data_IF_927097554467
#
_entry.id   IF_927097554467
#
_cell.length_a   1.000
_cell.length_b   1.000
_cell.length_c   1.000
_cell.angle_alpha   90.00
_cell.angle_beta   90.00
_cell.angle_gamma   90.00
#
_symmetry.space_group_name_H-M   'P 1'
#
loop_
_entity.id
_entity.type
_entity.pdbx_description
1 polymer ?
#
# COMPACT_ATOMS: atom_id res chain seq x y z
N UNK A 1 -8.10 48.35 -28.97
CA UNK A 1 -9.08 48.19 -28.02
C UNK A 1 -9.62 47.02 -28.90
N UNK A 2 -9.19 45.55 -28.95
CA UNK A 2 -10.27 44.85 -29.49
C UNK A 2 -9.92 43.16 -28.87
N UNK A 3 -11.15 42.72 -28.34
CA UNK A 3 -11.87 41.60 -27.51
C UNK A 3 -11.37 40.48 -27.97
N UNK A 4 -10.54 40.01 -26.46
CA UNK A 4 -10.35 39.35 -25.86
C UNK A 4 -11.92 38.61 -25.62
N UNK A 5 -12.68 38.56 -25.78
CA UNK A 5 -14.28 37.88 -25.59
C UNK A 5 -14.40 36.86 -26.39
N UNK A 6 -13.73 36.32 -27.60
CA UNK A 6 -14.21 35.59 -28.69
C UNK A 6 -13.63 34.32 -28.77
N UNK A 7 -12.49 34.24 -27.87
CA UNK A 7 -11.34 33.51 -27.94
C UNK A 7 -11.79 32.35 -26.62
N UNK A 8 -12.20 32.55 -25.45
CA UNK A 8 -12.19 32.12 -24.04
C UNK A 8 -13.84 31.34 -24.70
N UNK A 9 -14.40 31.45 -26.19
CA UNK A 9 -15.95 31.32 -26.02
C UNK A 9 -15.89 29.85 -26.83
N UNK A 10 -14.98 29.75 -27.68
CA UNK A 10 -14.13 28.40 -28.41
C UNK A 10 -13.86 27.48 -27.67
N UNK A 11 -12.68 27.34 -26.44
CA UNK A 11 -12.18 26.59 -25.46
C UNK A 11 -13.45 25.86 -24.92
N UNK A 12 -14.16 26.50 -24.35
CA UNK A 12 -15.38 26.19 -23.43
C UNK A 12 -16.47 25.21 -24.92
N UNK A 13 -16.54 25.68 -25.56
CA UNK A 13 -17.29 24.61 -26.84
C UNK A 13 -16.54 23.48 -27.20
N UNK A 14 -15.80 23.37 -27.38
CA UNK A 14 -14.52 22.02 -27.71
C UNK A 14 -14.39 21.26 -26.41
N UNK A 15 -14.44 22.07 -25.22
CA UNK A 15 -14.32 21.20 -24.01
C UNK A 15 -15.84 20.62 -23.79
N UNK A 16 -17.00 21.05 -23.51
CA UNK A 16 -18.10 20.72 -24.03
C UNK A 16 -18.46 19.27 -25.07
N UNK A 17 -17.98 19.46 -26.52
CA UNK A 17 -18.03 18.96 -27.47
C UNK A 17 -17.44 17.29 -26.84
N UNK A 18 -16.19 17.86 -26.05
CA UNK A 18 -15.01 16.39 -25.50
C UNK A 18 -15.84 15.42 -24.59
N UNK A 19 -16.16 16.61 -23.86
CA UNK A 19 -17.16 15.71 -22.57
C UNK A 19 -18.29 15.21 -22.56
N UNK A 20 -18.84 15.30 -24.46
CA UNK A 20 -20.49 14.45 -24.47
C UNK A 20 -19.95 13.15 -25.46
N UNK A 21 -19.08 13.32 -25.71
CA UNK A 21 -18.42 12.27 -26.56
C UNK A 21 -17.55 11.26 -25.71
N UNK A 22 -17.08 11.68 -24.48
CA UNK A 22 -16.31 10.84 -23.65
C UNK A 22 -17.62 10.04 -23.02
N UNK A 23 -18.74 11.07 -22.42
CA UNK A 23 -20.45 10.15 -21.82
C UNK A 23 -20.56 9.19 -22.60
N UNK A 24 -20.67 9.40 -24.09
CA UNK A 24 -20.96 8.49 -25.23
C UNK A 24 -19.95 6.93 -24.69
N UNK A 25 -19.10 6.92 -24.95
CA UNK A 25 -17.75 6.28 -25.10
C UNK A 25 -18.35 5.56 -23.77
N UNK A 26 -18.11 6.40 -22.68
CA UNK A 26 -18.71 5.26 -21.42
C UNK A 26 -19.84 4.52 -21.28
N UNK A 27 -21.47 4.97 -21.49
CA UNK A 27 -22.13 4.03 -21.81
C UNK A 27 -21.88 2.94 -23.05
N UNK A 28 -21.29 2.82 -23.82
CA UNK A 28 -20.95 1.85 -24.74
C UNK A 28 -20.14 0.50 -24.08
N UNK A 29 -19.11 1.27 -22.84
CA UNK A 29 -18.17 0.05 -22.13
C UNK A 29 -18.44 -0.50 -21.02
N UNK A 30 -19.85 -0.91 -20.76
CA UNK A 30 -20.50 -1.69 -19.66
C UNK A 30 -20.52 -3.23 -20.03
N UNK A 31 -19.39 -3.27 -20.56
CA UNK A 31 -19.13 -4.71 -21.31
C UNK A 31 -17.66 -4.83 -21.67
N UNK A 32 -16.51 -5.90 -20.87
CA UNK A 32 -15.35 -5.91 -20.75
C UNK A 32 -15.37 -6.58 -22.26
N UNK A 33 -14.48 -5.50 -22.62
CA UNK A 33 -14.04 -5.00 -24.08
C UNK A 33 -12.95 -5.11 -24.13
N UNK A 34 -12.34 -5.86 -25.10
CA UNK A 34 -10.74 -5.74 -25.39
C UNK A 34 -10.41 -4.14 -26.17
N UNK A 35 -9.16 -3.52 -25.92
CA UNK A 35 -8.96 -2.28 -26.67
C UNK A 35 -9.02 -2.67 -28.31
N UNK A 36 -9.40 -1.64 -28.84
CA UNK A 36 -9.57 -1.76 -30.41
C UNK A 36 -8.18 -1.27 -31.04
N UNK A 37 -7.72 -2.44 -31.51
CA UNK A 37 -6.78 -1.94 -32.88
C UNK A 37 -6.69 -1.02 -33.33
N UNK A 38 -5.41 -0.23 -33.44
CA UNK A 38 -5.31 0.70 -34.50
C UNK A 38 -5.47 1.86 -34.61
N UNK A 39 -4.54 2.99 -34.45
CA UNK A 39 -4.97 4.73 -34.39
C UNK A 39 -5.74 5.40 -33.26
N UNK A 40 -4.98 5.09 -31.77
CA UNK A 40 -5.08 5.69 -30.79
C UNK A 40 -3.89 6.58 -31.01
N UNK A 41 -4.41 8.00 -31.33
CA UNK A 41 -3.40 9.09 -31.17
C UNK A 41 -2.49 9.04 -29.83
N UNK A 42 -1.45 9.97 -30.17
CA UNK A 42 -0.67 10.21 -29.03
C UNK A 42 -1.30 10.92 -27.78
N UNK A 43 -2.09 11.66 -28.12
CA UNK A 43 -2.63 12.57 -26.98
C UNK A 43 -3.63 11.95 -26.52
N UNK A 44 -4.28 10.90 -26.49
CA UNK A 44 -5.54 10.12 -26.39
C UNK A 44 -4.69 8.79 -25.01
N UNK A 45 -3.21 8.47 -26.03
CA UNK A 45 -2.62 7.67 -24.74
C UNK A 45 -2.11 8.73 -23.62
N UNK A 46 -1.94 10.06 -23.76
CA UNK A 46 -0.98 10.84 -22.03
C UNK A 46 -2.39 11.16 -21.47
N UNK A 47 -3.51 11.48 -21.88
CA UNK A 47 -4.67 11.57 -21.05
C UNK A 47 -5.23 10.57 -20.37
N UNK A 48 -5.20 9.30 -20.76
CA UNK A 48 -4.88 7.99 -20.27
C UNK A 48 -4.34 7.54 -19.16
N UNK A 49 -3.04 8.04 -19.55
CA UNK A 49 -2.06 7.32 -18.57
C UNK A 49 -1.95 9.00 -17.74
N UNK A 50 -2.14 9.80 -17.70
CA UNK A 50 -3.04 10.91 -16.51
C UNK A 50 -4.16 10.34 -15.78
N UNK A 51 -4.74 9.55 -16.37
CA UNK A 51 -5.84 8.80 -15.48
C UNK A 51 -5.28 8.09 -14.73
N UNK A 52 -5.05 7.19 -15.24
CA UNK A 52 -3.86 5.63 -13.75
C UNK A 52 -2.72 6.78 -13.15
N UNK A 53 -1.98 7.45 -13.83
CA UNK A 53 -0.46 7.96 -12.96
C UNK A 53 -0.85 9.30 -12.01
N UNK A 54 -1.95 10.03 -12.44
CA UNK A 54 -1.96 11.66 -12.54
C UNK A 54 -0.59 12.04 -12.72
N UNK A 55 0.04 13.04 -12.53
CA UNK A 55 1.11 13.99 -12.78
C UNK A 55 2.77 13.24 -12.52
N UNK A 56 2.56 12.31 -12.27
CA UNK A 56 3.42 11.55 -11.53
C UNK A 56 4.57 11.24 -12.92
N UNK A 57 4.43 11.54 -13.93
CA UNK A 57 5.40 11.48 -15.34
C UNK A 57 5.23 12.35 -16.29
N UNK A 58 6.21 12.96 -16.93
CA UNK A 58 6.35 14.04 -17.91
C UNK A 58 6.44 12.93 -19.82
N UNK A 59 5.84 13.63 -20.50
CA UNK A 59 5.31 12.91 -21.23
C UNK A 59 5.82 13.60 -22.96
N UNK A 60 6.90 14.86 -22.49
CA UNK A 60 7.29 14.99 -23.71
C UNK A 60 8.05 14.40 -24.70
N UNK A 61 8.47 13.15 -24.07
CA UNK A 61 9.31 12.06 -24.77
C UNK A 61 8.48 10.91 -25.15
N UNK A 62 7.27 10.70 -25.06
CA UNK A 62 6.67 9.60 -24.95
C UNK A 62 6.12 9.96 -26.66
N UNK A 63 6.60 8.66 -28.01
CA UNK A 63 5.63 8.55 -28.85
C UNK A 63 5.47 6.79 -28.99
N UNK A 64 4.74 6.79 -30.03
CA UNK A 64 3.99 4.88 -30.12
C UNK A 64 5.15 4.31 -30.16
N UNK A 65 6.72 4.51 -30.47
CA UNK A 65 7.56 3.86 -31.38
C UNK A 65 8.71 3.69 -30.39
N UNK A 66 8.67 4.99 -29.62
CA UNK A 66 9.84 4.89 -28.62
C UNK A 66 9.68 4.44 -27.52
N UNK A 67 8.32 4.88 -27.02
CA UNK A 67 8.04 4.33 -25.76
C UNK A 67 8.82 5.35 -24.52
N UNK A 68 9.36 6.21 -24.42
CA UNK A 68 9.90 6.86 -23.43
C UNK A 68 9.16 7.54 -22.28
N UNK A 69 9.23 7.36 -21.10
CA UNK A 69 8.56 8.07 -19.79
C UNK A 69 9.56 8.47 -19.48
N UNK A 70 9.30 10.04 -18.78
CA UNK A 70 9.99 10.66 -17.66
C UNK A 70 9.55 10.34 -15.99
N UNK A 71 10.07 9.90 -15.08
CA UNK A 71 9.88 10.26 -13.72
C UNK A 71 10.38 11.04 -13.24
N UNK A 72 9.51 12.19 -12.79
CA UNK A 72 10.33 13.50 -11.70
C UNK A 72 11.67 13.06 -10.87
N UNK A 73 11.47 11.87 -10.57
CA UNK A 73 12.54 11.39 -9.58
C UNK A 73 13.63 10.57 -10.04
N UNK A 74 13.45 9.45 -10.87
CA UNK A 74 14.32 8.83 -11.65
C UNK A 74 14.88 9.11 -13.24
N UNK A 75 14.19 10.04 -13.98
CA UNK A 75 14.35 10.46 -15.54
C UNK A 75 13.94 9.98 -15.58
N UNK A 76 13.75 9.25 -17.22
CA UNK A 76 13.91 9.04 -18.54
C UNK A 76 13.96 6.95 -17.66
N UNK A 77 12.83 6.60 -18.89
CA UNK A 77 12.78 5.30 -18.86
C UNK A 77 11.83 4.56 -19.63
N UNK A 78 12.03 3.47 -20.34
CA UNK A 78 11.31 2.50 -21.31
C UNK A 78 10.32 1.77 -20.57
N UNK A 79 9.16 1.63 -20.97
CA UNK A 79 8.04 0.76 -20.73
C UNK A 79 7.11 0.11 -21.71
N UNK A 80 6.49 -0.75 -21.73
CA UNK A 80 5.31 -0.87 -22.89
C UNK A 80 4.39 -0.15 -22.60
N UNK A 81 3.67 0.62 -23.71
CA UNK A 81 2.85 1.24 -23.32
C UNK A 81 1.25 0.61 -22.53
N UNK A 82 0.87 -0.08 -23.10
CA UNK A 82 -0.08 -1.04 -22.03
C UNK A 82 0.54 -1.52 -20.64
N UNK A 83 1.32 -2.24 -20.23
CA UNK A 83 2.21 -2.05 -19.08
C UNK A 83 1.91 -0.59 -18.15
N UNK A 84 2.34 0.75 -19.04
CA UNK A 84 2.31 1.32 -18.17
C UNK A 84 1.25 1.95 -17.79
N UNK A 85 0.11 1.76 -18.56
CA UNK A 85 -1.41 2.04 -18.71
C UNK A 85 -2.31 0.67 -17.62
N UNK A 86 -1.51 -0.43 -17.24
CA UNK A 86 -1.67 -1.01 -16.36
C UNK A 86 -1.42 -0.64 -14.53
N UNK A 87 -1.07 0.23 -14.82
CA UNK A 87 -0.41 1.22 -13.45
C UNK A 87 1.17 0.89 -12.93
N UNK A 88 1.95 0.25 -13.58
CA UNK A 88 3.36 -0.63 -13.49
C UNK A 88 4.38 0.61 -13.02
N UNK A 89 4.18 1.92 -14.67
CA UNK A 89 4.67 3.05 -13.93
C UNK A 89 6.49 2.23 -13.90
N UNK A 90 7.33 3.65 -13.01
CA UNK A 90 8.49 3.77 -13.33
C UNK A 90 8.95 2.37 -12.59
N UNK A 91 9.86 1.39 -12.77
CA UNK A 91 10.02 0.43 -12.00
C UNK A 91 10.78 0.69 -10.25
N UNK A 92 11.78 1.53 -10.64
CA UNK A 92 11.93 2.60 -9.57
C UNK A 92 11.08 3.46 -9.03
N UNK A 93 10.16 3.97 -9.36
CA UNK A 93 9.23 4.76 -8.58
C UNK A 93 8.04 3.72 -7.98
N UNK A 94 7.95 2.54 -8.98
CA UNK A 94 7.21 1.27 -8.41
C UNK A 94 7.80 0.61 -7.31
N UNK A 95 8.33 0.77 -6.38
CA UNK A 95 8.83 0.12 -5.01
C UNK A 95 7.90 0.26 -4.37
N UNK A 96 6.67 0.97 -4.00
CA UNK A 96 5.47 1.28 -3.34
C UNK A 96 3.98 0.94 -3.91
N UNK A 97 3.65 -0.47 -4.23
CA UNK A 97 2.61 -1.04 -3.91
C UNK A 97 2.51 -2.21 -3.87
N UNK A 98 2.27 -3.07 -3.49
CA UNK A 98 1.43 -4.50 -3.42
C UNK A 98 2.26 -5.71 -4.60
N UNK A 99 2.99 -6.80 -3.63
CA UNK A 99 2.92 -8.15 -4.57
C UNK A 99 3.95 -8.13 -5.44
N UNK A 100 5.58 -8.18 -4.93
CA UNK A 100 5.92 -9.62 -5.49
C UNK A 100 7.22 -9.67 -4.73
N UNK A 101 7.61 -11.20 -3.65
CA UNK A 101 8.93 -11.06 -3.18
C UNK A 101 10.16 -10.53 -3.39
N UNK A 102 10.46 -9.49 -3.23
CA UNK A 102 12.34 -8.97 -2.67
C UNK A 102 12.59 -8.05 -3.55
N UNK A 103 12.34 -6.80 -3.73
CA UNK A 103 12.28 -5.69 -4.51
C UNK A 103 13.34 -4.86 -3.21
N UNK A 104 13.72 -3.63 -3.39
CA UNK A 104 14.70 -3.04 -2.75
C UNK A 104 14.06 -1.65 -2.44
N UNK A 105 13.38 -1.01 -1.40
CA UNK A 105 13.18 0.60 -1.14
C UNK A 105 13.96 1.28 -1.65
N UNK A 106 13.44 3.03 -2.29
CA UNK A 106 14.49 4.12 -2.40
C UNK A 106 15.23 4.65 -1.07
N UNK A 107 14.23 4.53 0.10
CA UNK A 107 14.94 4.47 1.44
C UNK A 107 15.69 3.05 1.47
N UNK A 108 16.85 2.54 0.90
CA UNK A 108 17.45 0.86 1.01
C UNK A 108 16.75 0.41 2.51
N UNK A 109 16.51 -0.56 2.09
CA UNK A 109 16.13 -2.04 2.93
C UNK A 109 16.21 -1.14 4.17
N UNK A 110 14.97 -1.04 4.92
CA UNK A 110 14.99 -1.12 6.28
C UNK A 110 14.99 -2.25 6.66
N UNK A 111 16.02 -3.06 7.05
CA UNK A 111 16.34 -4.28 8.06
C UNK A 111 15.02 -3.54 9.15
N UNK A 112 14.15 -4.39 9.34
CA UNK A 112 13.33 -4.60 10.58
C UNK A 112 13.68 -4.19 11.46
N UNK A 113 13.65 -3.22 12.63
CA UNK A 113 14.41 -2.31 13.45
C UNK A 113 13.83 -4.12 14.38
N UNK A 114 15.28 -4.36 14.94
CA UNK A 114 15.42 -4.82 16.02
C UNK A 114 14.39 -4.13 16.92
N UNK A 115 13.57 -5.03 17.55
CA UNK A 115 12.73 -4.22 18.74
C UNK A 115 13.45 -4.17 19.82
N UNK A 116 13.83 -3.46 20.38
CA UNK A 116 14.40 -3.36 22.30
C UNK A 116 13.05 -4.49 22.99
N UNK A 117 13.83 -4.48 24.07
CA UNK A 117 13.30 -5.18 25.32
C UNK A 117 11.51 -4.34 25.79
N UNK A 118 11.75 -3.11 25.58
CA UNK A 118 11.00 -1.77 26.14
C UNK A 118 9.98 -1.90 25.37
N UNK A 119 10.75 -1.91 23.78
CA UNK A 119 9.52 -2.05 22.89
C UNK A 119 8.23 -3.60 23.26
N UNK A 120 9.22 -4.71 22.99
CA UNK A 120 8.53 -5.80 23.39
C UNK A 120 7.06 -5.91 24.46
N UNK A 121 7.93 -4.98 25.87
CA UNK A 121 7.12 -5.09 26.97
C UNK A 121 5.90 -3.95 26.56
N UNK A 122 5.78 -2.92 26.07
CA UNK A 122 4.56 -2.18 25.45
C UNK A 122 4.00 -2.81 24.87
N UNK A 123 3.79 -3.73 23.96
CA UNK A 123 3.47 -4.58 23.29
C UNK A 123 2.76 -5.43 23.83
N UNK A 124 3.32 -6.20 24.88
CA UNK A 124 2.20 -7.25 25.66
C UNK A 124 1.25 -6.61 26.50
N UNK A 125 1.79 -5.23 27.15
CA UNK A 125 0.58 -4.08 27.97
C UNK A 125 -0.20 -4.24 27.11
N UNK A 126 0.13 -3.75 25.59
CA UNK A 126 -1.24 -3.33 24.45
C UNK A 126 -1.92 -4.54 24.68
N UNK A 127 -1.47 -5.89 24.65
CA UNK A 127 -2.51 -7.44 24.42
C UNK A 127 -3.48 -7.26 26.05
N UNK A 128 -2.45 -7.12 27.01
CA UNK A 128 -2.88 -7.61 28.16
C UNK A 128 -3.16 -6.96 29.46
N UNK A 129 -2.90 -5.40 28.97
CA UNK A 129 -2.85 -4.50 30.11
C UNK A 129 -1.61 -4.88 31.42
N UNK A 130 -2.16 -4.33 32.24
CA UNK A 130 -1.15 -4.87 33.36
C UNK A 130 -1.22 -5.93 34.26
N UNK A 131 -1.84 -6.70 33.60
CA UNK A 131 -1.99 -8.29 34.22
C UNK A 131 -0.90 -8.78 34.65
N UNK A 132 0.31 -8.42 34.03
CA UNK A 132 1.66 -9.28 34.21
C UNK A 132 2.15 -8.22 34.68
N UNK A 133 3.40 -8.92 35.56
CA UNK A 133 4.33 -7.82 35.56
C UNK A 133 5.44 -9.03 34.70
N UNK A 134 6.24 -7.40 33.88
CA UNK A 134 7.45 -8.13 33.24
C UNK A 134 8.90 -7.70 33.82
N UNK A 135 9.13 -7.28 34.83
CA UNK A 135 10.44 -7.36 35.60
C UNK A 135 11.44 -8.16 35.10
N UNK A 136 11.48 -9.12 35.20
CA UNK A 136 12.38 -10.57 34.60
C UNK A 136 12.34 -10.61 33.36
N UNK A 137 11.35 -9.88 32.64
CA UNK A 137 11.76 -10.25 31.05
C UNK A 137 13.22 -9.86 30.28
N UNK A 138 14.03 -10.73 29.64
CA UNK A 138 14.68 -10.54 29.07
C UNK A 138 14.74 -10.97 27.36
N UNK A 139 14.69 -9.69 26.84
CA UNK A 139 14.27 -10.27 24.98
C UNK A 139 15.29 -10.26 24.09
N UNK A 140 15.60 -11.53 23.95
CA UNK A 140 16.65 -12.00 22.96
C UNK A 140 16.21 -11.81 21.53
N UNK A 141 14.93 -12.66 21.06
CA UNK A 141 14.45 -12.93 19.97
C UNK A 141 12.66 -12.83 20.30
N UNK A 142 12.14 -12.76 19.06
CA UNK A 142 10.68 -13.30 18.94
C UNK A 142 10.36 -15.07 19.64
N UNK A 143 11.58 -15.98 19.29
CA UNK A 143 11.10 -16.89 19.29
C UNK A 143 11.65 -17.89 20.81
N UNK A 144 12.91 -16.79 21.20
CA UNK A 144 13.21 -17.80 22.90
C UNK A 144 12.29 -16.78 23.39
N UNK A 145 12.17 -17.97 24.53
CA UNK A 145 11.37 -18.00 25.73
C UNK A 145 11.69 -16.80 26.20
N UNK A 146 10.82 -16.09 27.08
CA UNK A 146 10.95 -14.75 28.42
C UNK A 146 10.06 -15.16 29.52
N UNK A 147 10.87 -14.85 30.44
CA UNK A 147 9.90 -15.19 32.11
C UNK A 147 8.96 -14.41 31.94
N UNK A 148 7.93 -14.40 32.11
CA UNK A 148 6.75 -13.90 32.62
C UNK A 148 5.92 -13.70 34.05
N UNK A 149 5.51 -13.14 34.73
CA UNK A 149 5.07 -12.61 35.91
C UNK A 149 3.51 -13.13 36.41
N UNK A 150 2.48 -13.58 36.08
CA UNK A 150 1.64 -13.69 36.87
C UNK A 150 1.31 -13.55 38.40
N UNK A 151 0.66 -12.26 38.07
CA UNK A 151 0.38 -12.38 39.91
C UNK A 151 -0.28 -13.22 40.77
N UNK A 152 -0.82 -13.92 40.39
CA UNK A 152 -1.55 -15.46 40.92
C UNK A 152 -1.18 -16.12 41.58
N UNK A 153 -0.28 -16.89 39.83
CA UNK A 153 0.55 -17.84 39.78
C UNK A 153 1.88 -18.40 39.83
N UNK A 154 2.73 -16.84 40.07
CA UNK A 154 3.54 -16.90 39.92
C UNK A 154 4.62 -16.80 38.55
N UNK A 155 5.87 -17.55 38.65
CA UNK A 155 6.97 -17.28 37.22
C UNK A 155 6.18 -17.85 36.53
N UNK A 156 6.01 -17.90 34.83
CA UNK A 156 5.85 -18.96 33.84
C UNK A 156 6.74 -18.22 32.37
N UNK A 157 6.93 -19.04 31.62
CA UNK A 157 7.66 -18.94 30.58
C UNK A 157 7.12 -19.35 29.40
N UNK A 158 7.25 -18.11 28.43
CA UNK A 158 6.39 -18.03 26.98
C UNK A 158 7.26 -17.39 26.30
N UNK A 159 6.68 -17.92 24.66
CA UNK A 159 7.17 -17.16 23.38
C UNK A 159 6.95 -15.67 23.26
N UNK A 160 7.55 -14.74 23.43
CA UNK A 160 7.08 -13.22 22.72
C UNK A 160 6.17 -13.35 22.11
N UNK A 161 6.10 -14.00 20.66
CA UNK A 161 5.07 -13.81 19.50
C UNK A 161 3.89 -14.42 20.24
N UNK A 162 3.68 -15.51 20.78
CA UNK A 162 2.85 -16.17 21.07
C UNK A 162 2.01 -15.19 22.35
N UNK A 163 2.51 -14.51 23.03
CA UNK A 163 2.07 -13.62 24.16
C UNK A 163 1.68 -11.96 23.73
N UNK A 164 2.02 -11.58 22.67
CA UNK A 164 1.49 -10.73 22.04
C UNK A 164 0.17 -11.29 21.09
N UNK A 165 0.38 -12.56 20.76
CA UNK A 165 -1.20 -12.95 20.13
C UNK A 165 -2.12 -13.20 21.21
N UNK A 166 -2.14 -12.44 22.20
CA UNK A 166 -3.34 -12.56 23.52
C UNK A 166 -2.82 -13.85 24.07
N UNK A 167 -2.07 -14.88 23.99
CA UNK A 167 -1.97 -16.07 25.08
C UNK A 167 -1.21 -15.59 26.43
N UNK A 168 -1.80 -15.93 27.18
CA UNK A 168 -1.43 -15.70 28.43
C UNK A 168 -0.95 -16.94 29.61
N UNK A 169 -0.72 -16.86 30.57
CA UNK A 169 -0.78 -17.56 31.82
C UNK A 169 -1.71 -19.02 31.78
N UNK A 170 -1.34 -19.77 31.58
CA UNK A 170 -2.16 -21.10 30.95
C UNK A 170 -3.60 -21.38 32.48
N UNK A 171 -2.79 -21.54 33.69
CA UNK A 171 -3.51 -21.88 34.56
C UNK A 171 -4.87 -20.51 34.53
N UNK A 172 -4.40 -19.34 34.61
CA UNK A 172 -5.50 -18.54 34.27
C UNK A 172 -6.28 -19.06 33.10
N UNK A 173 -6.10 -18.91 32.40
CA UNK A 173 -6.57 -19.42 31.14
C UNK A 173 -7.97 -20.87 31.00
N UNK A 174 -7.06 -22.23 31.84
CA UNK A 174 -8.04 -23.09 32.38
C UNK A 174 -9.33 -22.41 33.62
N UNK A 175 -8.93 -21.46 34.40
CA UNK A 175 -9.60 -21.09 35.48
C UNK A 175 -11.06 -20.40 34.45
N UNK A 176 -10.69 -19.60 33.80
CA UNK A 176 -11.27 -18.79 33.08
C UNK A 176 -12.60 -19.79 31.95
N UNK A 177 -11.91 -20.86 31.65
CA UNK A 177 -12.54 -22.17 31.05
C UNK A 177 -13.91 -22.74 31.83
N UNK A 178 -13.39 -23.13 32.96
CA UNK A 178 -14.09 -23.65 34.40
C UNK A 178 -15.53 -23.19 34.44
N UNK A 179 -14.98 -21.42 34.84
CA UNK A 179 -16.37 -20.71 35.28
C UNK A 179 -17.38 -20.39 33.97
N UNK A 180 -17.16 -20.62 32.69
CA UNK A 180 -17.62 -20.29 31.38
C UNK A 180 -18.02 -21.45 31.67
N UNK A 181 -17.73 -22.76 31.55
CA UNK A 181 -18.74 -23.96 31.91
C UNK A 181 -19.98 -24.21 33.25
N UNK A 182 -19.69 -23.55 34.03
CA UNK A 182 -20.33 -23.72 35.35
C UNK A 182 -22.05 -22.70 35.30
N UNK A 183 -21.87 -21.32 34.09
CA UNK A 183 -22.46 -20.89 33.80
C UNK A 183 -23.49 -21.07 32.55
N UNK A 184 -23.27 -22.43 31.71
CA UNK A 184 -23.69 -22.94 30.75
C UNK A 184 -25.14 -24.15 31.11
#
# INVERSE_FOLDING_TARGET
MSDKKSFFRREEVESKQVLSDYQRLKLSESRKGKPPGNKISREVWIERFKSVHGDKYDYSKFDVDNQIFICSIHGEFRQNRKDHWKGRGCRKCGYVVGGAKGGKTLTGRVSPKRLSQDDVIKQFRSVHGDKYDYSKVEYVNTNTKVIIICPIHGEFQQIPKTHKSGIGCQKCGFLKQSETKLRK
#
